data_IF_856766057566
#
_entry.id   IF_856766057566
#
_cell.length_a   1.000
_cell.length_b   1.000
_cell.length_c   1.000
_cell.angle_alpha   90.00
_cell.angle_beta   90.00
_cell.angle_gamma   90.00
#
_symmetry.space_group_name_H-M   'P 1'
#
loop_
_entity.id
_entity.type
_entity.pdbx_description
1 polymer ?
#
# COMPACT_ATOMS: atom_id res chain seq x y z
N UNK A 1 -29.23 -30.11 -16.58
CA UNK A 1 -27.59 -30.93 -17.45
C UNK A 1 -26.55 -30.00 -16.18
N UNK A 2 -25.79 -30.44 -15.67
CA UNK A 2 -24.66 -29.97 -15.22
C UNK A 2 -23.83 -28.81 -15.89
N UNK A 3 -23.86 -28.00 -15.03
CA UNK A 3 -23.12 -26.73 -15.44
C UNK A 3 -21.72 -27.05 -16.51
N UNK A 4 -21.40 -26.70 -16.96
CA UNK A 4 -19.75 -26.85 -18.02
C UNK A 4 -18.68 -26.15 -17.18
N UNK A 5 -17.33 -26.66 -17.07
CA UNK A 5 -16.34 -26.32 -16.07
C UNK A 5 -16.12 -24.35 -16.66
N UNK A 6 -16.42 -24.38 -18.07
CA UNK A 6 -16.83 -23.13 -18.26
C UNK A 6 -17.71 -22.06 -18.03
N UNK A 7 -18.96 -22.55 -17.54
CA UNK A 7 -20.14 -21.70 -16.59
C UNK A 7 -19.36 -21.48 -15.35
N UNK A 8 -18.68 -22.72 -14.68
CA UNK A 8 -18.29 -22.32 -13.59
C UNK A 8 -17.18 -21.26 -13.74
N UNK A 9 -16.26 -21.75 -14.05
CA UNK A 9 -15.12 -20.23 -14.46
C UNK A 9 -15.71 -19.10 -14.53
N UNK A 10 -16.63 -18.35 -15.64
CA UNK A 10 -17.25 -17.09 -15.87
C UNK A 10 -18.17 -17.12 -14.68
N UNK A 11 -18.54 -17.21 -14.21
CA UNK A 11 -19.81 -16.84 -12.81
C UNK A 11 -18.36 -17.32 -11.56
N UNK A 12 -17.28 -17.71 -11.71
CA UNK A 12 -16.59 -17.30 -10.44
C UNK A 12 -15.78 -16.04 -10.79
N UNK A 13 -15.67 -15.49 -12.53
CA UNK A 13 -14.92 -14.62 -12.60
C UNK A 13 -15.70 -13.32 -12.37
N UNK A 14 -17.38 -13.72 -12.75
CA UNK A 14 -18.09 -12.43 -12.23
C UNK A 14 -18.36 -12.04 -11.03
N UNK A 15 -18.45 -12.84 -9.93
CA UNK A 15 -18.61 -13.02 -8.53
C UNK A 15 -17.22 -12.26 -8.13
N UNK A 16 -15.64 -12.61 -8.28
CA UNK A 16 -14.81 -11.96 -8.10
C UNK A 16 -14.74 -10.51 -8.48
N UNK A 17 -14.94 -10.40 -9.91
CA UNK A 17 -15.27 -8.76 -10.38
C UNK A 17 -16.25 -8.48 -9.64
N UNK A 18 -17.56 -8.79 -8.94
CA UNK A 18 -18.60 -7.98 -8.36
C UNK A 18 -18.43 -7.48 -6.94
N UNK A 19 -17.25 -8.60 -6.35
CA UNK A 19 -16.70 -8.34 -5.32
C UNK A 19 -15.81 -7.10 -4.97
N UNK A 20 -15.00 -7.54 -5.79
CA UNK A 20 -14.04 -6.47 -5.84
C UNK A 20 -14.83 -4.57 -5.92
N UNK A 21 -15.42 -4.77 -7.26
CA UNK A 21 -16.55 -3.87 -7.37
C UNK A 21 -17.00 -3.33 -6.03
N UNK A 22 -17.88 -4.14 -5.41
CA UNK A 22 -18.13 -3.26 -3.85
C UNK A 22 -17.30 -3.10 -3.42
N UNK A 23 -16.26 -3.98 -3.43
CA UNK A 23 -15.16 -3.51 -1.92
C UNK A 23 -14.55 -1.62 -2.70
N UNK A 24 -13.87 -2.11 -4.11
CA UNK A 24 -13.98 -0.26 -4.97
C UNK A 24 -15.07 0.52 -3.64
N UNK A 25 -15.81 0.50 -4.44
CA UNK A 25 -17.69 1.13 -3.81
C UNK A 25 -17.59 1.74 -2.43
N UNK A 26 -17.40 0.90 -1.99
CA UNK A 26 -17.04 1.17 -0.38
C UNK A 26 -16.07 1.94 0.18
N UNK A 27 -15.11 1.78 -0.46
CA UNK A 27 -13.60 2.95 -0.28
C UNK A 27 -13.84 3.63 -0.91
N UNK A 28 -14.84 4.33 -2.22
CA UNK A 28 -14.45 5.40 -2.67
C UNK A 28 -14.99 6.49 -1.92
N UNK A 29 -15.83 6.47 -0.60
CA UNK A 29 -16.26 7.14 0.42
C UNK A 29 -14.85 7.93 0.69
N UNK A 30 -13.58 7.52 0.92
CA UNK A 30 -12.54 8.15 1.43
C UNK A 30 -11.85 9.07 0.21
N UNK A 31 -12.43 8.44 -0.93
CA UNK A 31 -11.87 9.35 -2.14
C UNK A 31 -12.50 10.78 -2.67
N UNK A 32 -13.68 11.35 -1.97
CA UNK A 32 -14.12 12.56 -1.77
C UNK A 32 -12.72 12.94 -1.24
N UNK A 33 -12.75 12.91 0.01
CA UNK A 33 -12.04 13.52 1.18
C UNK A 33 -10.67 14.60 0.55
N UNK A 34 -9.81 13.67 -0.58
CA UNK A 34 -9.07 14.07 -0.99
C UNK A 34 -8.41 14.15 -2.48
N UNK A 35 -8.13 15.16 -3.26
CA UNK A 35 -7.54 15.74 -4.68
C UNK A 35 -6.41 14.47 -5.15
N UNK A 36 -7.09 13.68 -6.47
CA UNK A 36 -6.23 13.01 -7.23
C UNK A 36 -6.88 12.54 -8.68
N UNK A 37 -6.17 12.09 -9.38
CA UNK A 37 -6.66 11.67 -10.49
C UNK A 37 -8.19 10.65 -10.59
N UNK A 38 -8.85 10.87 -11.60
CA UNK A 38 -9.43 10.04 -11.82
C UNK A 38 -9.50 8.55 -11.68
N UNK A 39 -10.12 7.59 -11.11
CA UNK A 39 -10.27 6.13 -10.61
C UNK A 39 -11.27 5.45 -12.10
N UNK A 40 -10.55 4.44 -13.08
CA UNK A 40 -11.40 3.82 -13.66
C UNK A 40 -12.25 2.41 -12.36
N UNK A 41 -13.27 2.33 -12.80
CA UNK A 41 -13.55 0.94 -12.07
C UNK A 41 -12.70 -0.53 -11.89
N UNK A 42 -12.08 -0.76 -10.74
CA UNK A 42 -11.60 -2.18 -11.24
C UNK A 42 -10.13 -1.69 -11.73
N UNK A 43 -9.65 -1.37 -12.55
CA UNK A 43 -8.05 -0.97 -13.24
C UNK A 43 -7.49 0.47 -12.12
N UNK A 44 -8.48 1.17 -11.75
CA UNK A 44 -7.85 2.23 -10.70
C UNK A 44 -7.40 3.45 -11.69
N UNK A 45 -6.19 3.75 -11.22
CA UNK A 45 -5.23 4.78 -11.97
C UNK A 45 -4.21 4.16 -12.68
N UNK A 46 -4.50 2.64 -13.44
CA UNK A 46 -2.99 1.97 -13.41
C UNK A 46 -2.75 2.77 -14.85
N UNK A 47 -3.73 3.44 -15.68
CA UNK A 47 -3.51 4.14 -17.36
C UNK A 47 -2.54 5.41 -16.99
N UNK A 48 -2.35 6.03 -15.81
CA UNK A 48 -0.98 6.67 -15.85
C UNK A 48 0.03 6.07 -16.12
N UNK A 49 0.12 5.08 -15.73
CA UNK A 49 1.39 4.17 -15.62
C UNK A 49 1.62 3.56 -17.02
N UNK A 50 1.18 3.95 -18.25
CA UNK A 50 1.07 3.33 -19.37
C UNK A 50 2.41 3.53 -20.16
N UNK A 51 3.24 3.17 -21.01
CA UNK A 51 4.40 3.77 -21.08
C UNK A 51 4.99 4.26 -20.50
N UNK A 52 5.26 4.09 -19.11
CA UNK A 52 6.53 4.44 -18.50
C UNK A 52 7.73 3.62 -17.75
N UNK A 53 9.01 3.94 -17.69
CA UNK A 53 9.60 2.78 -17.30
C UNK A 53 9.59 3.07 -15.86
N UNK A 54 10.50 1.87 -15.10
CA UNK A 54 10.51 2.27 -13.49
C UNK A 54 11.44 3.39 -13.17
N UNK A 55 12.48 4.22 -14.12
CA UNK A 55 13.23 4.99 -14.10
C UNK A 55 11.88 6.33 -13.99
N UNK A 56 11.35 6.43 -14.78
CA UNK A 56 10.18 7.53 -14.68
C UNK A 56 9.05 7.31 -13.17
N UNK A 57 9.40 6.77 -12.03
CA UNK A 57 8.32 7.24 -10.90
C UNK A 57 8.71 8.04 -10.62
N UNK A 58 9.78 8.46 -10.22
CA UNK A 58 9.89 9.83 -9.33
C UNK A 58 9.62 11.29 -10.23
N UNK A 59 9.80 11.11 -11.34
CA UNK A 59 9.44 12.01 -12.49
C UNK A 59 7.60 12.20 -11.89
N UNK A 60 7.29 11.00 -12.39
CA UNK A 60 5.63 10.49 -12.05
C UNK A 60 5.18 11.21 -10.83
N UNK A 61 5.88 10.61 -9.75
CA UNK A 61 5.20 11.08 -8.44
C UNK A 61 5.45 12.35 -8.19
N UNK A 62 6.29 13.39 -8.35
CA UNK A 62 6.00 14.51 -8.33
C UNK A 62 5.41 15.69 -9.34
N UNK A 63 5.85 14.93 -10.23
CA UNK A 63 4.07 15.31 -10.93
C UNK A 63 3.09 15.32 -10.51
N UNK A 64 2.18 14.12 -10.42
CA UNK A 64 1.22 14.50 -9.53
C UNK A 64 1.02 14.94 -8.12
N UNK A 65 2.34 15.10 -7.38
CA UNK A 65 2.14 15.73 -6.34
C UNK A 65 2.26 17.70 -6.27
N UNK A 66 3.14 18.25 -7.88
CA UNK A 66 2.23 19.43 -8.00
C UNK A 66 1.18 19.62 -9.07
N UNK A 67 0.67 18.57 -9.12
CA UNK A 67 -0.63 18.76 -9.85
C UNK A 67 -1.86 18.95 -8.66
N UNK A 68 -1.57 17.75 -7.29
CA UNK A 68 -2.98 17.58 -6.80
C UNK A 68 -2.07 18.55 -5.28
N UNK A 69 -1.13 19.02 -5.24
CA UNK A 69 -0.87 19.09 -3.89
C UNK A 69 -0.17 18.03 -2.91
N UNK A 70 0.19 18.56 -1.61
CA UNK A 70 0.86 17.59 -0.48
C UNK A 70 0.49 16.33 0.10
N UNK A 71 -0.68 16.48 -0.25
CA UNK A 71 -1.61 15.76 0.27
C UNK A 71 -2.39 15.26 -0.97
N UNK A 72 -2.52 13.83 -1.39
CA UNK A 72 -3.24 13.26 -2.24
C UNK A 72 -3.81 12.02 -2.71
N UNK A 73 -4.89 11.23 -3.31
CA UNK A 73 -5.07 9.94 -3.17
C UNK A 73 -4.67 9.36 -4.83
N UNK A 74 -4.24 8.16 -4.78
CA UNK A 74 -4.32 7.42 -5.88
C UNK A 74 -4.73 6.40 -6.08
N UNK A 75 -5.31 5.61 -6.76
CA UNK A 75 -6.10 4.25 -6.97
C UNK A 75 -5.13 3.41 -7.82
N UNK A 76 -4.78 2.03 -7.29
CA UNK A 76 -3.75 1.38 -7.39
C UNK A 76 -5.05 -0.54 -7.54
N UNK A 77 -5.51 -0.22 -8.54
CA UNK A 77 -6.09 -1.56 -9.34
C UNK A 77 -7.35 -0.61 -8.07
N UNK A 78 -8.00 -1.85 -6.76
CA UNK A 78 -8.88 -1.71 -6.21
C UNK A 78 -8.22 -1.05 -4.62
N UNK A 79 -7.15 -0.46 -4.43
CA UNK A 79 -6.56 0.16 -3.56
C UNK A 79 -6.19 1.33 -3.13
N UNK A 80 -6.80 1.86 -2.22
CA UNK A 80 -6.50 3.44 -2.40
C UNK A 80 -5.35 3.68 -1.70
N UNK A 81 -4.17 4.26 -2.61
CA UNK A 81 -2.63 5.23 -1.98
C UNK A 81 -3.04 6.21 -1.67
N UNK A 82 -2.76 6.73 -0.04
CA UNK A 82 -2.26 8.09 0.33
C UNK A 82 -1.07 8.47 0.13
N UNK A 83 -0.82 9.86 -0.65
CA UNK A 83 0.58 10.26 -0.77
C UNK A 83 0.67 11.47 -0.13
N UNK A 84 1.42 11.50 0.91
CA UNK A 84 1.92 12.75 2.06
C UNK A 84 3.30 13.05 1.61
N UNK A 85 3.27 14.16 1.87
CA UNK A 85 4.98 15.24 1.70
C UNK A 85 4.76 16.37 2.73
N UNK A 86 3.59 16.27 3.43
CA UNK A 86 3.18 17.52 4.60
C UNK A 86 4.43 17.05 5.73
N UNK A 87 5.26 18.06 6.22
CA UNK A 87 5.86 17.10 7.42
C UNK A 87 4.73 17.20 8.71
N UNK A 88 3.87 17.81 9.16
CA UNK A 88 2.83 17.38 10.26
C UNK A 88 2.12 16.48 10.30
N UNK A 89 1.85 16.05 8.72
CA UNK A 89 0.69 14.39 8.60
C UNK A 89 1.36 13.25 8.48
N UNK A 90 2.64 13.75 7.93
CA UNK A 90 3.95 12.72 7.96
C UNK A 90 4.48 12.29 9.36
N UNK A 91 4.92 13.26 10.39
CA UNK A 91 5.39 13.06 11.76
C UNK A 91 4.26 12.76 12.43
N UNK A 92 2.59 12.69 12.10
CA UNK A 92 1.61 12.77 13.21
C UNK A 92 1.45 10.59 12.67
N UNK A 93 1.65 10.35 11.22
CA UNK A 93 1.29 8.80 11.34
C UNK A 93 2.91 7.72 11.32
N UNK A 94 4.10 8.20 11.27
CA UNK A 94 5.30 7.77 11.39
C UNK A 94 6.14 7.99 12.60
N UNK A 95 5.27 9.36 13.68
CA UNK A 95 5.68 8.89 15.18
C UNK A 95 4.58 7.68 15.66
N UNK A 96 3.96 7.51 14.96
CA UNK A 96 2.77 6.93 15.89
C UNK A 96 3.53 4.93 16.11
N UNK A 97 3.46 4.94 17.48
CA UNK A 97 3.67 3.51 17.78
C UNK A 97 2.39 2.52 17.60
N UNK A 98 1.19 2.95 17.46
CA UNK A 98 -0.23 2.77 16.81
C UNK A 98 -0.15 2.30 15.41
N UNK A 99 0.23 2.92 14.25
CA UNK A 99 -0.15 2.75 13.12
C UNK A 99 1.38 1.96 12.16
N UNK A 100 1.98 1.05 13.27
CA UNK A 100 2.82 0.26 12.43
C UNK A 100 3.03 -0.79 11.53
N UNK A 101 1.44 -0.97 11.02
CA UNK A 101 1.50 -2.36 10.42
C UNK A 101 1.75 -2.03 8.73
N UNK A 102 2.78 -2.47 8.01
CA UNK A 102 3.01 -2.33 6.74
C UNK A 102 2.03 -2.41 5.55
N UNK A 103 2.01 -2.03 4.52
CA UNK A 103 1.24 -2.16 3.29
C UNK A 103 1.40 -4.08 2.89
N UNK A 104 0.46 -4.24 2.42
CA UNK A 104 -0.18 -5.50 1.98
C UNK A 104 1.08 -5.83 0.82
N UNK A 105 1.67 -4.71 0.46
CA UNK A 105 2.69 -4.85 -0.69
C UNK A 105 3.87 -5.85 0.37
N UNK A 106 4.15 -5.18 1.63
CA UNK A 106 4.79 -6.37 2.07
C UNK A 106 4.87 -7.82 2.57
N UNK A 107 3.75 -7.83 1.78
CA UNK A 107 3.59 -9.54 1.97
C UNK A 107 4.39 -10.34 0.99
N UNK A 108 4.90 -9.67 -0.06
CA UNK A 108 5.36 -10.01 -0.97
C UNK A 108 7.22 -10.89 -0.70
N UNK A 109 7.62 -9.94 0.44
CA UNK A 109 8.46 -10.00 1.20
C UNK A 109 8.59 -10.85 2.68
N UNK A 110 7.69 -11.98 3.03
CA UNK A 110 7.12 -12.35 3.90
C UNK A 110 8.10 -14.39 3.39
N UNK A 111 7.92 -14.93 2.10
CA UNK A 111 8.76 -15.95 2.55
C UNK A 111 10.16 -15.23 2.01
N UNK A 112 10.43 -14.55 2.45
CA UNK A 112 12.34 -14.18 2.41
C UNK A 112 12.38 -13.75 3.93
N UNK A 113 11.87 -13.12 4.50
CA UNK A 113 11.82 -12.25 5.38
C UNK A 113 11.33 -13.19 7.12
N UNK A 114 10.01 -14.29 6.47
CA UNK A 114 9.39 -14.35 7.55
C UNK A 114 8.65 -13.53 8.38
N UNK A 115 8.22 -13.70 9.70
CA UNK A 115 7.27 -12.30 10.39
C UNK A 115 8.74 -11.81 11.37
N UNK A 116 9.53 -11.09 10.39
CA UNK A 116 10.52 -10.55 10.91
C UNK A 116 10.31 -9.33 11.76
N UNK A 117 11.33 -8.72 12.27
CA UNK A 117 10.73 -7.45 12.65
C UNK A 117 10.71 -6.28 12.26
N UNK A 118 10.35 -6.08 10.57
CA UNK A 118 10.27 -5.23 9.75
C UNK A 118 8.61 -5.38 9.33
N UNK A 119 8.25 -7.29 9.11
CA UNK A 119 6.66 -7.56 9.20
C UNK A 119 5.85 -7.14 10.63
N UNK A 120 5.94 -7.73 11.44
CA UNK A 120 5.70 -8.24 12.75
C UNK A 120 5.12 -6.85 13.61
N UNK A 121 4.03 -7.04 13.89
CA UNK A 121 3.52 -6.05 14.64
C UNK A 121 2.71 -6.42 16.29
N UNK A 122 2.24 -5.25 16.65
CA UNK A 122 1.86 -5.50 17.69
C UNK A 122 3.17 -5.71 18.95
N UNK A 123 2.78 -6.52 19.85
CA UNK A 123 4.04 -6.87 21.07
C UNK A 123 5.12 -7.65 20.44
N UNK A 124 4.85 -8.35 19.23
CA UNK A 124 5.45 -9.62 18.40
C UNK A 124 6.88 -8.32 18.29
N UNK A 125 6.29 -6.88 17.59
CA UNK A 125 7.14 -6.03 17.07
C UNK A 125 8.14 -5.61 18.15
N UNK A 126 7.52 -5.30 19.46
CA UNK A 126 8.17 -4.58 20.29
C UNK A 126 8.92 -5.34 20.84
N UNK A 127 8.80 -6.98 21.35
CA UNK A 127 9.72 -7.63 21.95
C UNK A 127 11.13 -7.78 20.88
N UNK A 128 10.70 -8.13 19.69
CA UNK A 128 12.01 -8.18 18.68
C UNK A 128 12.58 -6.75 18.50
N UNK A 129 11.92 -5.44 18.72
CA UNK A 129 12.81 -4.27 18.77
C UNK A 129 13.79 -4.26 20.04
N UNK A 130 13.07 -4.79 21.39
CA UNK A 130 13.58 -4.54 22.90
C UNK A 130 15.01 -5.85 22.40
N UNK A 131 15.01 -6.74 22.13
CA UNK A 131 16.44 -7.45 21.84
C UNK A 131 17.25 -7.16 21.08
N UNK A 132 17.02 -6.20 19.97
CA UNK A 132 17.70 -5.86 18.81
C UNK A 132 18.40 -4.75 18.56
N UNK A 133 17.83 -3.86 19.05
CA UNK A 133 18.12 -2.12 19.39
C UNK A 133 19.88 -1.71 20.47
N UNK A 134 19.89 -2.97 21.06
CA UNK A 134 21.02 -3.33 21.94
C UNK A 134 22.49 -3.13 21.17
N UNK A 135 21.98 -3.79 20.03
CA UNK A 135 22.95 -4.56 19.09
C UNK A 135 23.66 -3.30 18.36
N UNK A 136 23.11 -2.65 18.24
CA UNK A 136 22.94 -1.57 17.04
C UNK A 136 23.61 -0.01 17.85
N UNK A 137 24.28 0.03 19.54
CA UNK A 137 24.45 1.17 19.79
C UNK A 137 25.50 1.36 19.68
N UNK A 138 26.38 2.46 20.26
CA UNK A 138 27.12 3.02 19.24
C UNK A 138 28.35 2.37 19.84
N UNK A 139 28.72 2.15 21.20
CA UNK A 139 29.68 1.32 21.63
C UNK A 139 29.97 -0.30 21.24
N UNK A 140 29.09 -0.85 20.28
CA UNK A 140 29.54 -2.26 19.70
C UNK A 140 29.39 -1.90 18.46
N UNK A 141 29.05 -0.63 17.86
CA UNK A 141 29.54 -0.30 16.29
C UNK A 141 30.84 0.09 16.43
N UNK A 142 31.53 0.48 16.99
CA UNK A 142 32.97 1.12 17.30
C UNK A 142 34.25 -0.38 17.36
N UNK A 143 33.08 -1.13 17.88
CA UNK A 143 34.37 -2.72 17.84
C UNK A 143 33.86 -3.16 16.08
N UNK A 144 33.74 -2.58 15.26
CA UNK A 144 33.66 -3.15 13.59
C UNK A 144 34.51 -1.96 12.83
#
# INVERSE_FOLDING_TARGET
MPLSLLEWFTALIVAVLSVNYLLVRRNLKYCHQWPGPAAFPLIGCYYLYFNKSPEDTWSFITNLSRKYGKLFCVWIGSRLALFCSNHSDTETVLSSQKLIRKSELYKFLIPWLGDGLLLSTGQKWFNKRKILTPAFHFKILEQF
#
